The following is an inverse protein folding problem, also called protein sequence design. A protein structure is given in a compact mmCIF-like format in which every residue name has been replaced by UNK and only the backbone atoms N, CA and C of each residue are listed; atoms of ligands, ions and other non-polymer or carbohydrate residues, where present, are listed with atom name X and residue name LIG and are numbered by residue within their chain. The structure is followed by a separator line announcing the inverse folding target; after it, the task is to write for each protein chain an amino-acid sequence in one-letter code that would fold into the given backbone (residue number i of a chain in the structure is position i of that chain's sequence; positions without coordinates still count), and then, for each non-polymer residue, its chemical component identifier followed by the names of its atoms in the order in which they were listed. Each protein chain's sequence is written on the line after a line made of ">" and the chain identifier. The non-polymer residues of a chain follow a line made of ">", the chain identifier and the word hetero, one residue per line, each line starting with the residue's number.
data_IF_736729512010
#
_entry.id   IF_736729512010
#
_cell.length_a   1.000
_cell.length_b   1.000
_cell.length_c   1.000
_cell.angle_alpha   90.00
_cell.angle_beta   90.00
_cell.angle_gamma   90.00
#
_symmetry.space_group_name_H-M   'P 1'
#
loop_
_entity.id
_entity.type
_entity.pdbx_description
1 polymer ?
#
# COMPACT_ATOMS: atom_id res chain seq x y z
N UNK A 1 -11.48 9.01 -0.86
CA UNK A 1 -12.18 10.00 -1.47
C UNK A 1 -11.22 10.67 -2.74
N UNK A 2 -11.29 10.62 -4.02
CA UNK A 2 -10.20 11.02 -4.57
C UNK A 2 -9.10 12.53 -4.73
N UNK A 3 -9.76 13.30 -4.20
CA UNK A 3 -9.40 14.76 -3.68
C UNK A 3 -8.07 14.14 -2.91
N UNK A 4 -8.25 13.43 -2.16
CA UNK A 4 -6.61 12.89 -0.99
C UNK A 4 -5.51 12.21 -1.56
N UNK A 5 -6.30 10.86 -2.44
CA UNK A 5 -5.31 10.46 -3.53
C UNK A 5 -4.60 11.23 -3.90
N UNK A 6 -4.93 12.58 -5.18
CA UNK A 6 -4.63 13.33 -6.00
C UNK A 6 -3.53 14.25 -4.67
N UNK A 7 -3.31 14.51 -3.90
CA UNK A 7 -2.82 15.20 -2.94
C UNK A 7 -1.60 14.42 -2.43
N UNK A 8 -2.20 13.33 -2.25
CA UNK A 8 -0.69 12.38 -1.80
C UNK A 8 0.24 11.71 -3.23
N UNK A 9 -0.37 11.54 -4.47
CA UNK A 9 0.52 11.80 -5.46
C UNK A 9 1.05 12.83 -5.73
N UNK A 10 0.93 14.08 -5.67
CA UNK A 10 1.40 15.28 -5.69
C UNK A 10 2.29 15.53 -5.00
N UNK A 11 2.15 14.94 -3.50
CA UNK A 11 3.09 15.41 -2.18
C UNK A 11 4.41 14.31 -2.82
N UNK A 12 4.17 13.13 -3.14
CA UNK A 12 5.23 12.22 -3.72
C UNK A 12 5.65 12.04 -4.93
N UNK A 13 5.24 12.93 -5.50
CA UNK A 13 6.15 13.39 -7.08
C UNK A 13 6.70 14.50 -6.84
N UNK A 14 6.46 15.85 -5.74
CA UNK A 14 7.35 16.47 -5.52
C UNK A 14 8.88 15.81 -4.65
N UNK A 15 8.54 15.21 -3.89
CA UNK A 15 9.42 14.71 -2.93
C UNK A 15 10.37 13.85 -3.57
N UNK A 16 10.08 13.14 -4.87
CA UNK A 16 10.88 12.21 -5.26
C UNK A 16 11.73 13.15 -6.13
N UNK A 17 11.10 14.19 -6.95
CA UNK A 17 11.58 15.42 -7.76
C UNK A 17 12.73 16.34 -7.06
N UNK A 18 12.31 16.10 -5.86
CA UNK A 18 13.72 17.05 -5.51
C UNK A 18 14.68 16.25 -4.64
N UNK A 19 14.96 14.88 -5.06
CA UNK A 19 16.10 14.15 -4.94
C UNK A 19 15.91 13.31 -3.92
N UNK A 20 14.53 14.17 -2.71
CA UNK A 20 14.40 13.41 -1.63
C UNK A 20 13.90 11.67 -1.32
N UNK A 21 13.94 10.75 -0.57
CA UNK A 21 13.25 9.67 -0.32
C UNK A 21 12.15 9.55 0.11
N UNK A 22 10.70 9.36 -0.55
CA UNK A 22 9.28 9.71 0.08
C UNK A 22 8.99 8.11 0.48
N UNK A 23 8.23 8.37 1.21
CA UNK A 23 7.15 6.93 2.24
C UNK A 23 5.96 7.10 2.13
N UNK A 24 5.08 6.02 2.25
CA UNK A 24 3.89 6.11 2.32
C UNK A 24 3.34 4.70 3.08
N UNK A 25 1.96 4.85 3.41
CA UNK A 25 0.98 3.82 3.78
C UNK A 25 0.52 2.71 2.51
N UNK A 26 0.28 1.52 2.54
CA UNK A 26 0.16 1.14 1.51
C UNK A 26 -0.48 -0.81 2.03
N UNK A 27 -1.03 -1.18 1.20
CA UNK A 27 -1.87 -1.96 0.96
C UNK A 27 -1.64 -3.50 0.05
N UNK A 28 -1.89 -4.29 -0.36
CA UNK A 28 -1.55 -5.55 -1.49
C UNK A 28 -1.99 -5.29 -2.34
N UNK A 29 -3.22 -4.15 -2.59
CA UNK A 29 -3.47 -3.79 -3.68
C UNK A 29 -3.16 -2.34 -4.62
N UNK A 30 -2.21 -1.51 -3.69
CA UNK A 30 -1.51 -0.46 -4.60
C UNK A 30 0.13 -0.27 -3.94
N UNK A 31 0.90 -1.51 -3.70
CA UNK A 31 1.64 -1.62 -3.29
C UNK A 31 3.04 -1.32 -4.30
N UNK A 32 2.79 -1.98 -4.92
CA UNK A 32 3.01 -1.78 -6.33
C UNK A 32 3.57 -0.40 -7.50
N UNK A 33 2.04 -0.08 -7.45
CA UNK A 33 2.03 1.59 -7.80
C UNK A 33 2.71 2.75 -7.24
N UNK A 34 2.58 2.69 -5.89
CA UNK A 34 3.85 3.34 -5.61
C UNK A 34 5.12 3.50 -5.70
N UNK A 35 5.53 2.01 -5.46
CA UNK A 35 6.55 1.21 -5.74
C UNK A 35 7.24 1.73 -7.11
N UNK A 36 6.15 1.86 -8.01
CA UNK A 36 6.55 2.35 -9.36
C UNK A 36 6.86 4.04 -9.26
N UNK A 37 6.36 4.26 -8.56
CA UNK A 37 6.50 6.29 -8.53
C UNK A 37 7.54 6.59 -7.85
N UNK A 38 8.31 6.02 -7.41
CA UNK A 38 9.37 6.43 -6.38
C UNK A 38 9.71 5.99 -4.94
N UNK A 39 8.26 5.48 -4.86
CA UNK A 39 8.47 5.56 -3.05
C UNK A 39 9.54 4.29 -2.61
N UNK A 40 10.58 4.78 -1.28
CA UNK A 40 11.29 3.55 -0.80
C UNK A 40 10.70 3.26 0.11
N UNK A 41 10.14 3.64 1.12
CA UNK A 41 9.35 3.18 2.18
C UNK A 41 8.07 3.12 2.79
N UNK A 42 7.89 2.26 2.45
CA UNK A 42 6.53 1.15 2.44
C UNK A 42 6.42 0.58 3.32
N UNK A 43 5.43 1.28 4.20
CA UNK A 43 4.29 0.61 5.38
C UNK A 43 3.18 0.02 5.26
N UNK A 44 3.08 -1.34 5.76
CA UNK A 44 1.41 -1.76 5.64
C UNK A 44 0.74 -1.98 7.27
N UNK A 45 -0.44 -1.22 7.37
CA UNK A 45 -1.22 -1.52 8.58
C UNK A 45 -0.55 -3.58 9.01
N UNK A 46 -0.24 -3.48 9.97
CA UNK A 46 -0.03 -5.51 10.35
C UNK A 46 -1.22 -5.54 10.57
N UNK A 47 -2.05 -5.13 11.46
CA UNK A 47 -3.11 -5.46 12.12
C UNK A 47 -4.50 -5.87 11.38
N UNK A 48 -4.30 -4.56 9.90
CA UNK A 48 -5.51 -4.71 8.97
C UNK A 48 -5.30 -6.37 7.99
N UNK A 49 -3.40 -6.27 7.75
CA UNK A 49 -2.70 -7.45 6.97
C UNK A 49 -3.30 -8.69 7.60
N UNK A 50 -2.89 -8.99 9.09
CA UNK A 50 -2.83 -10.24 9.42
C UNK A 50 -4.06 -10.76 10.12
N UNK A 51 -5.03 -9.87 9.90
CA UNK A 51 -6.72 -10.12 10.16
C UNK A 51 -7.34 -10.94 8.50
N UNK A 52 -6.81 -9.98 7.31
CA UNK A 52 -7.05 -10.34 6.03
C UNK A 52 -6.51 -11.36 5.64
N UNK A 53 -5.12 -11.85 5.75
CA UNK A 53 -4.66 -12.87 5.73
C UNK A 53 -4.79 -14.38 6.73
N UNK A 54 -5.93 -13.93 7.53
CA UNK A 54 -6.15 -15.40 8.53
C UNK A 54 -7.42 -15.45 7.74
N UNK A 55 -8.24 -14.72 7.36
CA UNK A 55 -9.63 -14.58 6.93
C UNK A 55 -9.76 -15.49 5.70
N UNK A 56 -8.53 -15.22 4.90
CA UNK A 56 -8.42 -15.77 3.54
C UNK A 56 -8.04 -17.01 3.12
N UNK A 57 -6.65 -17.52 4.97
CA UNK A 57 -6.72 -18.78 4.90
C UNK A 57 -7.81 -19.60 5.32
N UNK A 58 -8.48 -19.23 6.69
CA UNK A 58 -9.64 -20.05 7.15
C UNK A 58 -10.43 -20.30 5.34
N UNK A 59 -10.81 -19.46 4.89
CA UNK A 59 -11.69 -19.47 4.04
C UNK A 59 -11.21 -20.84 2.85
N UNK A 60 -9.78 -20.35 2.44
CA UNK A 60 -9.26 -21.80 1.62
C UNK A 60 -9.62 -23.19 2.16
N UNK A 61 -9.03 -23.21 3.18
CA UNK A 61 -9.36 -24.46 4.18
C UNK A 61 -10.47 -24.90 4.00
N UNK A 62 -11.61 -24.24 4.10
CA UNK A 62 -13.05 -24.67 3.99
C UNK A 62 -13.45 -25.26 3.12
N UNK A 63 -13.15 -24.60 1.86
CA UNK A 63 -13.30 -24.90 0.01
C UNK A 63 -12.57 -25.76 -0.27
N UNK A 64 -11.62 -26.30 0.68
CA UNK A 64 -10.87 -27.76 0.65
C UNK A 64 -11.60 -29.09 1.36
N UNK A 65 -12.69 -28.85 1.57
CA UNK A 65 -13.38 -29.55 2.03
C UNK A 65 -14.92 -30.25 1.82
#
# INVERSE_FOLDING_TARGET
>A
HPDVLEAVDKAIAKIVGAGKVAGTLVNDGNVEAYAQKGVQYLMTSWNAWVAKGAAEFIQKAGNAR
#
